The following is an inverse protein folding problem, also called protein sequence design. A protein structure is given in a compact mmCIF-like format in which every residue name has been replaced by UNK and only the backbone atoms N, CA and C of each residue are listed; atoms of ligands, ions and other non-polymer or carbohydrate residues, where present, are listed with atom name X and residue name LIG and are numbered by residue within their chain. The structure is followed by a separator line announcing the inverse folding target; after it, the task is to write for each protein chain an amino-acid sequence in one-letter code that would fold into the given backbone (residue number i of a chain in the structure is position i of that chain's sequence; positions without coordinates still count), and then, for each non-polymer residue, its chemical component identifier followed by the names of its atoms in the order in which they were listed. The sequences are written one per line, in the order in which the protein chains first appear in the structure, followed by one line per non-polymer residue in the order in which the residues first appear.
data_IF_347758710131
#
_entry.id   IF_347758710131
#
_cell.length_a   1.000
_cell.length_b   1.000
_cell.length_c   1.000
_cell.angle_alpha   90.00
_cell.angle_beta   90.00
_cell.angle_gamma   90.00
#
_symmetry.space_group_name_H-M   'P 1'
#
loop_
_entity.id
_entity.type
_entity.pdbx_description
1 polymer ?
#
# COMPACT_ATOMS: atom_id res chain seq x y z
N UNK A 1 -15.35 5.70 -18.14
CA UNK A 1 -14.40 5.81 -17.70
C UNK A 1 -14.45 4.74 -16.65
N UNK A 2 -13.17 4.11 -16.10
CA UNK A 2 -12.70 2.97 -15.23
C UNK A 2 -13.15 2.97 -14.03
N UNK A 3 -14.24 1.88 -13.62
CA UNK A 3 -14.68 1.96 -12.84
C UNK A 3 -13.50 1.44 -11.61
N UNK A 4 -12.02 1.58 -11.57
CA UNK A 4 -11.45 1.18 -10.53
C UNK A 4 -11.81 1.86 -9.18
N UNK A 5 -12.12 2.74 -8.25
CA UNK A 5 -12.50 3.48 -7.06
C UNK A 5 -13.66 2.12 -6.95
N UNK A 6 -14.73 2.13 -7.39
CA UNK A 6 -15.40 0.99 -7.19
C UNK A 6 -14.74 -0.36 -7.19
N UNK A 7 -13.99 -1.25 -7.84
CA UNK A 7 -13.50 -2.42 -7.53
C UNK A 7 -12.29 -2.02 -6.54
N UNK A 8 -11.07 -1.16 -5.96
CA UNK A 8 -10.68 -1.01 -5.18
C UNK A 8 -11.39 -1.04 -3.72
N UNK A 9 -12.55 -0.65 -3.88
CA UNK A 9 -13.70 -0.98 -2.47
C UNK A 9 -13.90 -2.21 -2.03
N UNK A 10 -14.59 -3.07 -3.23
CA UNK A 10 -14.60 -4.06 -3.06
C UNK A 10 -13.67 -5.50 -2.89
N UNK A 11 -12.15 -5.26 -3.25
CA UNK A 11 -11.13 -5.77 -3.06
C UNK A 11 -10.63 -5.26 -2.19
N UNK A 12 -11.04 -4.19 -1.15
CA UNK A 12 -10.00 -4.09 0.40
C UNK A 12 -10.18 -5.04 0.95
N UNK A 13 -9.34 -5.83 1.81
CA UNK A 13 -8.90 -6.76 2.69
C UNK A 13 -9.19 -5.50 4.08
N UNK A 14 -10.33 -5.81 4.74
CA UNK A 14 -10.36 -5.52 5.82
C UNK A 14 -9.81 -5.14 7.10
N UNK A 15 -9.10 -5.43 7.32
CA UNK A 15 -7.84 -5.49 8.09
C UNK A 15 -6.89 -4.28 7.81
N UNK A 16 -7.03 -4.43 6.66
CA UNK A 16 -5.87 -3.11 5.97
C UNK A 16 -6.46 -1.82 5.35
N UNK A 17 -7.74 -1.76 5.49
CA UNK A 17 -8.12 -0.69 4.74
C UNK A 17 -7.65 0.58 5.38
N UNK A 18 -6.84 1.00 6.23
CA UNK A 18 -6.29 2.25 6.42
C UNK A 18 -4.40 2.33 5.57
N UNK A 19 -4.29 1.04 5.13
CA UNK A 19 -3.28 0.79 4.61
C UNK A 19 -3.14 0.82 3.08
N UNK A 20 -4.64 0.90 2.34
CA UNK A 20 -4.45 1.14 0.89
C UNK A 20 -4.68 2.54 0.33
N UNK A 21 -4.44 3.00 -0.61
CA UNK A 21 -4.41 3.96 -1.37
C UNK A 21 -5.70 4.71 -1.28
N UNK A 22 -5.48 6.32 -0.52
CA UNK A 22 -6.62 7.34 -0.77
C UNK A 22 -7.47 7.78 -1.91
N UNK A 23 -7.35 6.45 -2.87
CA UNK A 23 -7.89 6.77 -4.33
C UNK A 23 -9.16 8.12 -4.76
N UNK A 24 -9.84 8.59 -3.31
CA UNK A 24 -11.32 8.77 -3.56
C UNK A 24 -10.59 10.57 -3.20
N UNK A 25 -9.60 10.53 -2.01
CA UNK A 25 -9.09 11.88 -1.98
C UNK A 25 -8.35 12.26 -3.07
N UNK A 26 -7.11 11.27 -3.62
CA UNK A 26 -6.25 11.60 -4.93
C UNK A 26 -6.98 12.24 -6.42
N UNK A 27 -7.68 11.62 -6.71
CA UNK A 27 -9.55 11.97 -7.69
C UNK A 27 -10.26 13.61 -7.42
N UNK A 28 -10.34 13.55 -6.36
CA UNK A 28 -10.75 14.91 -5.86
C UNK A 28 -9.83 16.13 -6.07
N UNK A 29 -8.39 15.80 -5.93
CA UNK A 29 -7.91 17.16 -5.97
C UNK A 29 -7.37 16.97 -7.28
N UNK A 30 -7.16 15.99 -8.05
CA UNK A 30 -6.62 15.90 -9.91
C UNK A 30 -7.99 16.77 -10.27
N UNK A 31 -9.14 16.51 -9.67
CA UNK A 31 -10.64 17.13 -10.21
C UNK A 31 -10.75 18.61 -9.79
N UNK A 32 -10.20 19.36 -8.94
CA UNK A 32 -10.05 20.65 -8.52
C UNK A 32 -8.54 21.25 -9.86
N UNK A 33 -8.07 20.56 -9.84
CA UNK A 33 -6.79 20.98 -10.66
C UNK A 33 -7.30 21.33 -12.20
N UNK A 34 -7.93 20.30 -13.07
CA UNK A 34 -8.87 20.30 -14.05
C UNK A 34 -9.80 21.71 -14.48
N UNK A 35 -10.15 21.84 -13.19
CA UNK A 35 -11.50 23.25 -13.00
C UNK A 35 -10.80 24.54 -12.92
N UNK A 36 -9.73 24.64 -12.16
CA UNK A 36 -9.14 25.77 -12.06
C UNK A 36 -8.23 26.31 -13.41
N UNK A 37 -7.98 25.36 -14.03
CA UNK A 37 -6.96 25.03 -15.59
C UNK A 37 -8.40 25.95 -16.48
N UNK A 38 -9.85 25.23 -16.31
CA UNK A 38 -10.65 25.60 -17.20
C UNK A 38 -11.52 26.44 -16.86
N UNK A 39 -11.31 27.24 -15.70
CA UNK A 39 -12.60 28.25 -15.04
C UNK A 39 -11.59 29.95 -15.17
N UNK A 40 -9.65 29.98 -16.16
CA UNK A 40 -9.15 31.34 -16.29
C UNK A 40 -9.03 32.35 -15.06
N UNK A 41 -9.63 31.73 -13.66
CA UNK A 41 -9.67 32.45 -12.42
C UNK A 41 -8.16 32.95 -11.78
N UNK A 42 -8.02 34.10 -11.86
CA UNK A 42 -6.52 34.78 -11.64
C UNK A 42 -5.79 34.48 -10.18
N UNK A 43 -6.71 34.00 -9.75
CA UNK A 43 -6.63 34.12 -7.57
C UNK A 43 -6.51 32.61 -7.61
N UNK A 44 -5.58 31.65 -8.44
CA UNK A 44 -5.66 30.44 -8.08
C UNK A 44 -3.67 30.52 -8.01
N UNK A 45 -3.18 29.70 -6.70
CA UNK A 45 -2.14 29.30 -6.62
C UNK A 45 -1.34 29.02 -7.96
N UNK A 46 -0.16 29.01 -7.83
CA UNK A 46 0.86 29.03 -9.23
C UNK A 46 0.66 27.43 -9.64
N UNK A 47 0.23 27.07 -10.92
CA UNK A 47 0.56 25.52 -11.49
C UNK A 47 1.44 24.88 -10.74
N UNK A 48 2.22 25.02 -10.73
CA UNK A 48 3.96 24.31 -10.30
C UNK A 48 3.58 24.12 -8.29
N UNK A 49 3.13 25.06 -7.93
CA UNK A 49 2.65 25.06 -6.42
C UNK A 49 1.35 23.59 -6.17
N UNK A 50 0.67 23.79 -6.91
CA UNK A 50 -0.40 23.11 -7.12
C UNK A 50 -0.03 21.36 -7.18
N UNK A 51 1.36 21.35 -8.61
CA UNK A 51 1.45 20.19 -8.98
C UNK A 51 2.50 19.51 -7.65
N UNK A 52 2.76 20.21 -7.19
CA UNK A 52 3.69 20.15 -5.93
C UNK A 52 3.35 19.21 -4.70
N UNK A 53 2.69 20.37 -4.37
CA UNK A 53 1.46 19.43 -3.19
C UNK A 53 0.93 18.06 -4.25
N UNK A 54 0.41 18.08 -5.01
CA UNK A 54 -0.04 16.93 -5.84
C UNK A 54 0.95 15.75 -5.47
N UNK A 55 2.08 16.35 -5.78
CA UNK A 55 3.40 15.40 -5.61
C UNK A 55 3.31 14.72 -4.25
N UNK A 56 3.86 15.56 -3.66
CA UNK A 56 4.03 15.31 -2.36
C UNK A 56 2.74 14.39 -1.61
N UNK A 57 1.56 14.88 -1.79
CA UNK A 57 0.52 14.00 -1.77
C UNK A 57 0.79 12.65 -1.99
N UNK A 58 0.84 12.09 -3.47
CA UNK A 58 1.23 11.02 -3.89
C UNK A 58 2.50 10.30 -3.04
N UNK A 59 3.41 11.09 -3.05
CA UNK A 59 4.69 10.50 -2.41
C UNK A 59 3.96 9.86 -0.85
N UNK A 60 3.26 10.34 -0.31
CA UNK A 60 3.15 10.32 1.15
C UNK A 60 2.39 8.69 0.91
N UNK A 61 1.41 8.73 0.22
CA UNK A 61 0.39 7.65 0.14
C UNK A 61 1.49 6.35 -0.69
N UNK A 62 2.47 6.16 -1.32
CA UNK A 62 3.52 5.57 -1.72
C UNK A 62 4.00 4.78 -0.39
N UNK A 63 4.54 5.68 0.14
CA UNK A 63 5.23 5.57 1.26
C UNK A 63 4.53 4.61 2.78
N UNK A 64 3.48 5.22 2.57
CA UNK A 64 2.55 4.41 3.42
C UNK A 64 2.10 2.63 2.64
N UNK A 65 2.27 2.92 1.72
CA UNK A 65 2.03 1.50 1.48
C UNK A 65 3.20 0.66 1.41
N UNK A 66 4.15 1.34 0.53
CA UNK A 66 5.51 0.34 0.88
C UNK A 66 6.25 0.14 2.49
N UNK A 67 5.85 0.67 3.52
CA UNK A 67 6.22 0.43 4.40
C UNK A 67 5.33 -0.29 4.92
N UNK A 68 3.90 -0.18 5.04
CA UNK A 68 2.90 -1.44 5.13
C UNK A 68 3.73 -2.92 4.14
N UNK A 69 3.78 -2.90 3.35
CA UNK A 69 4.44 -4.06 2.89
C UNK A 69 5.48 -4.64 3.28
N UNK A 70 6.50 -3.97 3.49
CA UNK A 70 7.81 -4.06 4.87
C UNK A 70 7.71 -4.80 5.67
N UNK A 71 6.60 -4.29 6.38
CA UNK A 71 6.40 -5.26 7.58
C UNK A 71 5.58 -6.44 7.31
N UNK A 72 4.71 -6.17 6.60
CA UNK A 72 4.02 -7.68 6.44
C UNK A 72 5.03 -8.85 5.32
N UNK A 73 6.00 -8.56 4.82
CA UNK A 73 6.77 -8.91 4.62
C UNK A 73 8.20 -9.80 5.42
N UNK A 74 8.41 -8.65 6.43
CA UNK A 74 9.20 -9.23 7.54
C UNK A 74 8.11 -10.18 8.87
N UNK A 75 7.30 -9.75 8.92
CA UNK A 75 6.39 -10.76 9.47
C UNK A 75 6.23 -12.68 8.96
N UNK A 76 5.71 -12.26 7.33
CA UNK A 76 5.88 -13.53 6.92
C UNK A 76 7.48 -14.38 6.70
N UNK A 77 8.30 -13.30 6.71
CA UNK A 77 9.82 -14.42 6.92
C UNK A 77 10.09 -14.64 8.40
N UNK A 78 9.51 -13.93 9.36
CA UNK A 78 9.83 -14.64 10.39
C UNK A 78 8.91 -15.61 10.69
N UNK A 79 7.83 -15.95 10.31
CA UNK A 79 6.69 -17.34 10.48
C UNK A 79 7.48 -17.96 9.40
N UNK A 80 7.55 -17.83 8.31
CA UNK A 80 8.73 -18.81 7.74
C UNK A 80 9.99 -19.72 8.23
N UNK A 81 10.93 -18.64 8.69
CA UNK A 81 11.84 -19.26 9.35
C UNK A 81 11.18 -20.13 10.63
N UNK A 82 10.40 -19.89 11.43
CA UNK A 82 10.51 -20.59 12.37
C UNK A 82 9.89 -21.87 12.01
N UNK A 83 8.94 -21.94 11.27
CA UNK A 83 8.48 -23.02 10.48
C UNK A 83 9.54 -24.11 9.83
N UNK A 84 10.62 -23.29 9.26
CA UNK A 84 11.93 -24.01 8.74
C UNK A 84 12.84 -24.71 10.18
N UNK A 85 12.47 -23.91 11.46
CA UNK A 85 13.37 -24.86 12.28
C UNK A 85 12.35 -25.54 13.12
N UNK A 86 11.21 -25.57 13.14
CA UNK A 86 10.19 -26.34 13.95
C UNK A 86 10.66 -27.65 12.65
N UNK A 87 10.30 -27.53 11.20
CA UNK A 87 10.53 -28.85 10.40
C UNK A 87 11.50 -29.79 10.71
N UNK A 88 12.96 -29.47 11.21
CA UNK A 88 14.10 -29.64 11.10
C UNK A 88 14.41 -30.32 12.15
N UNK A 89 13.93 -29.82 12.80
CA UNK A 89 13.86 -30.60 15.27
C UNK A 89 13.51 -31.62 14.57
N UNK A 90 11.87 -31.88 14.10
CA UNK A 90 11.04 -33.31 13.85
C UNK A 90 11.83 -34.26 12.80
N UNK A 91 12.38 -33.67 11.53
CA UNK A 91 13.12 -34.43 11.12
C UNK A 91 14.49 -35.09 11.74
N UNK A 92 15.18 -34.30 12.68
CA UNK A 92 16.41 -34.64 13.39
C UNK A 92 15.72 -35.68 14.28
N UNK A 93 14.95 -35.58 14.92
CA UNK A 93 14.21 -36.31 15.74
C UNK A 93 13.89 -37.75 15.20
N UNK A 94 12.81 -37.65 14.40
CA UNK A 94 12.74 -39.13 13.60
C UNK A 94 13.59 -39.80 13.09
N UNK A 95 14.95 -39.16 12.35
CA UNK A 95 16.41 -39.78 12.22
C UNK A 95 17.06 -40.51 13.83
N UNK A 96 17.02 -40.02 14.41
CA UNK A 96 17.51 -40.14 16.23
C UNK A 96 16.92 -41.58 16.50
N UNK A 97 15.60 -41.48 16.67
CA UNK A 97 14.40 -42.91 16.70
C UNK A 97 14.39 -43.90 15.66
N UNK A 98 14.93 -43.98 14.57
CA UNK A 98 14.76 -44.79 13.40
C UNK A 98 16.71 -45.69 13.63
N UNK A 99 17.17 -45.10 14.75
CA UNK A 99 18.64 -45.40 14.84
C UNK A 99 19.29 -45.89 15.95
N UNK A 100 18.00 -46.44 16.77
CA UNK A 100 17.98 -46.73 17.91
C UNK A 100 16.77 -48.37 18.10
#
# INVERSE_FOLDING_TARGET
MVAFGKKLKQAQVQEWQGYYINYKLLKKRVKRYSQAQQSGTQDTQPQSVVLKDFSRLLDSQIEKIVLFILEQQGELAAKLASLGDHQHHCLTQQQQQQLS
#
